data_IF_093464141480
#
_entry.id   IF_093464141480
#
_cell.length_a   1.000
_cell.length_b   1.000
_cell.length_c   1.000
_cell.angle_alpha   90.00
_cell.angle_beta   90.00
_cell.angle_gamma   90.00
#
_symmetry.space_group_name_H-M   'P 1'
#
loop_
_entity.id
_entity.type
_entity.pdbx_description
1 polymer ?
#
# COMPACT_ATOMS: atom_id res chain seq x y z
N UNK A 1 -21.71 -24.68 5.98
CA UNK A 1 -21.43 -24.21 5.12
C UNK A 1 -19.97 -25.46 4.60
N UNK A 2 -20.35 -25.86 3.13
CA UNK A 2 -19.53 -26.94 2.92
C UNK A 2 -18.00 -26.58 2.09
N UNK A 3 -16.94 -26.82 2.60
CA UNK A 3 -15.93 -26.83 1.87
C UNK A 3 -15.63 -27.30 1.09
N UNK A 4 -15.49 -26.31 -0.41
CA UNK A 4 -15.28 -27.40 -2.15
C UNK A 4 -13.66 -26.70 -2.16
N UNK A 5 -13.06 -26.27 -2.00
CA UNK A 5 -11.57 -25.91 -2.52
C UNK A 5 -10.51 -25.02 -1.58
N UNK A 6 -9.94 -24.00 -2.52
CA UNK A 6 -9.21 -23.19 -1.85
C UNK A 6 -9.20 -22.09 -3.40
N UNK A 7 -8.24 -20.76 -3.01
CA UNK A 7 -8.28 -19.46 -3.85
C UNK A 7 -6.86 -20.33 -4.47
N UNK A 8 -6.96 -20.16 -5.67
CA UNK A 8 -5.60 -20.54 -6.42
C UNK A 8 -4.97 -19.64 -6.46
N UNK A 9 -3.48 -19.78 -5.71
CA UNK A 9 -2.54 -19.00 -5.73
C UNK A 9 -1.53 -18.68 -6.70
N UNK A 10 -0.69 -17.79 -7.83
CA UNK A 10 -0.17 -17.79 -8.67
C UNK A 10 0.79 -17.18 -8.50
N UNK A 11 2.16 -17.20 -9.13
CA UNK A 11 3.73 -16.69 -8.57
C UNK A 11 3.46 -15.32 -9.73
N UNK A 12 4.30 -14.35 -9.43
CA UNK A 12 4.38 -13.24 -10.30
C UNK A 12 4.32 -12.93 -11.18
N UNK A 13 4.79 -14.32 -12.26
CA UNK A 13 5.18 -14.03 -13.95
C UNK A 13 3.77 -14.82 -14.03
N UNK A 14 3.13 -15.57 -13.29
CA UNK A 14 2.10 -15.91 -13.78
C UNK A 14 0.86 -15.07 -13.63
N UNK A 15 1.16 -14.04 -13.05
CA UNK A 15 -0.30 -13.30 -12.74
C UNK A 15 0.10 -11.70 -13.75
N UNK A 16 -0.98 -11.54 -14.78
CA UNK A 16 -0.61 -10.64 -15.60
C UNK A 16 -0.97 -9.17 -14.75
N UNK A 17 -2.16 -8.56 -14.41
CA UNK A 17 -2.05 -7.48 -13.56
C UNK A 17 -3.11 -7.88 -12.13
N UNK A 18 -2.11 -6.82 -11.16
CA UNK A 18 -3.15 -7.26 -9.65
C UNK A 18 -3.11 -5.68 -9.20
N UNK A 19 -4.15 -5.21 -8.46
CA UNK A 19 -3.95 -4.15 -7.35
C UNK A 19 -2.79 -4.41 -6.40
N UNK A 20 -2.53 -5.13 -6.30
CA UNK A 20 -1.28 -5.51 -5.57
C UNK A 20 0.31 -5.15 -5.41
N UNK A 21 0.86 -4.18 -4.52
CA UNK A 21 2.43 -4.38 -4.87
C UNK A 21 2.99 -4.19 -3.12
N UNK A 22 4.19 -4.20 -3.47
CA UNK A 22 5.62 -4.22 -2.06
C UNK A 22 5.89 -2.94 -1.85
N UNK A 23 6.71 -2.42 -0.73
CA UNK A 23 7.27 -1.73 -0.47
C UNK A 23 8.68 -2.56 -0.69
N UNK A 24 9.87 -2.04 -1.65
CA UNK A 24 10.99 -2.62 -1.48
C UNK A 24 12.12 -1.31 -1.09
N UNK A 25 11.39 -0.56 0.21
CA UNK A 25 11.70 0.66 0.29
C UNK A 25 12.78 0.48 1.53
N UNK A 26 13.37 1.47 1.73
CA UNK A 26 14.86 1.44 3.15
C UNK A 26 16.24 0.89 2.61
N UNK A 27 16.14 0.47 1.24
CA UNK A 27 17.35 -0.22 0.71
C UNK A 27 18.52 0.86 0.47
N UNK A 28 17.82 2.31 0.20
CA UNK A 28 18.71 3.53 0.07
C UNK A 28 19.78 3.50 1.65
N UNK A 29 19.36 3.12 2.56
CA UNK A 29 19.81 2.94 3.89
C UNK A 29 20.16 1.75 5.02
N UNK A 30 20.21 0.52 3.47
CA UNK A 30 20.70 -0.32 3.83
C UNK A 30 19.53 -1.53 5.04
N UNK A 31 18.21 -0.98 4.77
CA UNK A 31 17.59 -1.71 6.34
C UNK A 31 17.41 -3.20 6.68
N UNK A 32 17.20 -4.29 4.87
CA UNK A 32 17.10 -5.13 5.09
C UNK A 32 17.70 -5.82 3.53
N UNK A 33 18.08 -7.25 3.84
CA UNK A 33 19.11 -7.69 2.55
C UNK A 33 17.70 -8.26 1.39
N UNK A 34 17.82 -7.64 -0.24
CA UNK A 34 17.26 -7.42 -0.99
C UNK A 34 17.23 -9.14 -1.47
N UNK A 35 18.29 -9.75 -1.12
CA UNK A 35 18.63 -10.68 -2.34
C UNK A 35 17.45 -12.43 -1.56
N UNK A 36 17.51 -11.89 -0.02
CA UNK A 36 16.37 -12.99 0.69
C UNK A 36 15.33 -12.89 0.69
N UNK A 37 14.76 -11.85 -0.08
CA UNK A 37 13.51 -11.37 -0.02
C UNK A 37 13.21 -12.21 -1.11
N UNK A 38 13.52 -11.73 -2.15
CA UNK A 38 13.20 -11.80 -4.46
C UNK A 38 12.57 -13.48 -4.02
N UNK A 39 12.60 -14.42 -3.71
CA UNK A 39 12.23 -15.80 -3.75
C UNK A 39 10.82 -15.89 -3.51
N UNK A 40 10.51 -15.04 -1.96
CA UNK A 40 9.42 -14.80 -1.83
C UNK A 40 8.46 -14.11 -2.08
N UNK A 41 8.75 -13.20 -2.79
CA UNK A 41 8.26 -12.10 -3.46
C UNK A 41 7.47 -12.73 -4.80
N UNK A 42 8.63 -13.65 -5.63
CA UNK A 42 7.73 -14.14 -6.43
C UNK A 42 7.02 -15.13 -6.44
N UNK A 43 6.77 -15.52 -4.97
CA UNK A 43 5.58 -16.47 -5.20
C UNK A 43 4.59 -15.66 -4.95
N UNK A 44 3.94 -14.65 -4.54
CA UNK A 44 3.44 -13.50 -3.89
C UNK A 44 1.58 -13.15 -4.83
N UNK A 45 2.42 -13.03 -6.52
CA UNK A 45 1.74 -12.90 -7.38
C UNK A 45 1.52 -11.23 -7.60
N UNK A 46 2.45 -10.55 -6.42
CA UNK A 46 2.47 -9.25 -6.53
C UNK A 46 3.28 -8.21 -7.95
N UNK A 47 2.57 -7.35 -8.37
CA UNK A 47 3.10 -6.80 -9.87
C UNK A 47 3.74 -5.53 -9.26
N UNK A 48 3.65 -4.75 -8.23
CA UNK A 48 4.47 -3.68 -8.31
C UNK A 48 5.44 -3.46 -7.07
N UNK A 49 6.90 -3.03 -7.10
CA UNK A 49 7.75 -2.61 -6.11
C UNK A 49 7.95 -1.18 -6.27
N UNK A 50 7.66 -0.58 -4.78
CA UNK A 50 8.24 0.69 -4.27
C UNK A 50 9.53 0.85 -3.86
N UNK A 51 10.73 1.49 -4.97
CA UNK A 51 12.16 1.44 -4.09
C UNK A 51 12.24 2.75 -4.33
N UNK A 52 12.74 2.89 -2.95
CA UNK A 52 13.92 4.58 -2.77
C UNK A 52 15.05 4.50 -3.76
N UNK A 53 15.47 5.59 -4.40
CA UNK A 53 16.27 5.49 -5.01
C UNK A 53 17.82 5.67 -4.07
N UNK A 54 17.94 6.29 -2.96
CA UNK A 54 18.94 6.91 -2.41
C UNK A 54 20.22 7.75 -2.95
N UNK A 55 19.97 8.66 -3.16
CA UNK A 55 21.19 9.68 -3.62
C UNK A 55 22.44 9.71 -3.17
N UNK A 56 22.26 9.64 -1.85
CA UNK A 56 23.73 9.26 -1.08
C UNK A 56 23.96 7.66 -1.34
N UNK A 57 23.36 7.25 -1.43
CA UNK A 57 23.92 5.41 -1.74
C UNK A 57 24.59 4.81 -2.89
N UNK A 58 24.02 6.20 -3.94
CA UNK A 58 23.94 5.99 -5.87
C UNK A 58 25.88 7.17 -5.85
N UNK A 59 25.81 8.42 -4.91
CA UNK A 59 26.90 9.02 -5.23
C UNK A 59 27.74 9.23 -4.39
N UNK A 60 28.46 8.39 -3.81
CA UNK A 60 29.64 8.78 -2.51
C UNK A 60 30.95 9.51 -3.26
N UNK A 61 30.81 10.39 -3.95
CA UNK A 61 31.98 11.57 -4.36
C UNK A 61 31.04 12.25 -6.04
N UNK A 62 31.36 13.26 -5.42
CA UNK A 62 30.71 14.19 -6.55
C UNK A 62 30.72 13.86 -8.01
N UNK A 63 29.37 13.68 -8.70
CA UNK A 63 29.54 13.18 -10.43
C UNK A 63 30.26 12.07 -10.65
N UNK A 64 30.58 11.23 -9.57
CA UNK A 64 30.39 9.56 -9.54
C UNK A 64 29.48 8.96 -9.33
N UNK A 65 28.33 8.29 -10.37
CA UNK A 65 27.31 7.41 -9.63
C UNK A 65 27.73 5.79 -9.80
N UNK A 66 27.73 5.35 -8.73
CA UNK A 66 27.34 3.57 -8.59
C UNK A 66 26.29 3.13 -8.58
N UNK A 67 25.47 2.73 -9.71
CA UNK A 67 23.66 1.86 -9.45
C UNK A 67 23.64 1.09 -9.20
N UNK A 68 25.30 0.09 -8.89
CA UNK A 68 25.24 -1.40 -8.79
C UNK A 68 23.95 -2.12 -7.59
N UNK A 69 24.09 -1.98 -6.75
CA UNK A 69 22.95 -2.12 -5.80
C UNK A 69 21.59 -2.04 -6.38
N UNK A 70 21.20 -0.76 -6.86
CA UNK A 70 19.90 -0.59 -7.60
C UNK A 70 19.79 -1.32 -9.00
N UNK A 71 20.71 -1.90 -9.62
CA UNK A 71 20.55 -2.47 -10.70
C UNK A 71 20.53 -4.17 -10.13
N UNK A 72 21.09 -4.52 -8.96
CA UNK A 72 20.68 -5.94 -8.38
C UNK A 72 19.11 -5.64 -8.27
N UNK A 73 18.66 -4.58 -7.54
CA UNK A 73 16.94 -4.72 -6.95
C UNK A 73 16.39 -4.94 -8.60
N UNK A 74 16.64 -3.66 -9.04
CA UNK A 74 15.86 -3.76 -10.45
C UNK A 74 15.20 -4.74 -11.44
N UNK A 75 16.63 -5.48 -11.47
CA UNK A 75 16.67 -6.64 -12.60
C UNK A 75 16.50 -8.18 -11.71
N UNK A 76 16.45 -7.91 -10.43
CA UNK A 76 15.59 -9.69 -9.90
C UNK A 76 14.17 -8.79 -10.15
N UNK A 77 13.86 -7.78 -9.80
CA UNK A 77 12.72 -7.58 -9.46
C UNK A 77 11.68 -7.64 -11.19
N UNK A 78 12.64 -7.28 -11.68
CA UNK A 78 12.25 -8.04 -13.20
C UNK A 78 11.99 -9.18 -13.89
N UNK A 79 12.84 -9.68 -13.53
CA UNK A 79 13.16 -11.20 -13.59
C UNK A 79 11.70 -12.30 -12.86
N UNK A 80 11.54 -11.66 -11.42
CA UNK A 80 10.39 -12.05 -10.65
C UNK A 80 9.34 -12.10 -11.69
N UNK A 81 8.82 -10.62 -12.59
CA UNK A 81 7.45 -10.65 -13.24
C UNK A 81 7.08 -9.35 -12.20
N UNK A 82 7.84 -8.69 -11.62
CA UNK A 82 7.38 -7.48 -10.85
C UNK A 82 7.79 -6.45 -11.24
N UNK A 83 7.12 -5.46 -11.24
CA UNK A 83 7.42 -3.79 -12.14
C UNK A 83 8.16 -2.79 -10.41
N UNK A 84 9.20 -2.39 -10.79
CA UNK A 84 9.81 -1.58 -9.96
C UNK A 84 9.08 0.38 -10.63
N UNK A 85 8.66 0.65 -8.98
CA UNK A 85 8.73 2.25 -9.20
C UNK A 85 9.55 2.50 -8.15
N UNK A 86 9.88 4.36 -8.76
CA UNK A 86 11.07 4.89 -8.06
C UNK A 86 10.85 5.63 -7.61
N UNK A 87 10.44 5.73 -5.81
CA UNK A 87 10.70 7.30 -4.85
C UNK A 87 12.39 7.71 -5.30
N UNK A 88 12.29 8.79 -5.75
CA UNK A 88 13.36 9.53 -6.21
C UNK A 88 13.28 10.35 -4.98
N UNK A 89 14.71 10.19 -4.01
CA UNK A 89 14.89 10.84 -2.31
C UNK A 89 16.40 9.84 -2.46
N UNK A 90 16.81 10.60 -1.08
CA UNK A 90 16.63 11.75 -0.48
C UNK A 90 17.74 12.72 -0.90
N UNK A 91 18.14 13.57 0.22
CA UNK A 91 19.41 14.32 0.07
C UNK A 91 20.82 13.53 -0.21
N UNK A 92 22.19 14.31 -0.22
CA UNK A 92 23.42 13.66 -0.03
C UNK A 92 24.37 14.48 0.55
N UNK A 93 24.79 13.82 1.87
CA UNK A 93 26.19 14.40 2.49
C UNK A 93 26.82 15.05 1.86
N UNK A 94 27.79 15.02 0.40
CA UNK A 94 28.52 15.38 -0.07
C UNK A 94 28.18 16.56 -0.36
N UNK A 95 27.19 17.05 -0.64
CA UNK A 95 26.75 17.94 -1.25
C UNK A 95 25.82 19.47 -0.22
N UNK A 96 25.59 18.85 1.15
CA UNK A 96 25.21 19.45 2.28
C UNK A 96 25.82 19.00 3.58
N UNK A 97 25.67 20.32 4.32
CA UNK A 97 25.81 20.65 5.65
C UNK A 97 25.03 20.38 6.32
N UNK A 98 24.74 20.56 7.87
CA UNK A 98 24.04 20.42 8.20
C UNK A 98 22.73 19.54 8.26
N UNK A 99 23.00 18.25 8.04
CA UNK A 99 22.22 17.61 7.40
C UNK A 99 21.08 16.59 8.48
N UNK A 100 20.40 16.03 8.38
CA UNK A 100 19.36 15.55 9.31
C UNK A 100 19.75 14.42 9.93
N UNK A 101 20.85 13.47 9.38
CA UNK A 101 20.94 12.44 9.52
C UNK A 101 22.24 12.03 8.39
N UNK A 102 23.00 10.89 8.74
CA UNK A 102 24.23 10.12 7.93
C UNK A 102 23.48 10.03 6.56
N UNK A 103 22.47 10.03 6.23
CA UNK A 103 22.30 9.31 4.89
C UNK A 103 21.12 10.59 4.61
N UNK A 104 21.56 12.03 5.20
CA UNK A 104 20.57 12.79 4.54
C UNK A 104 18.97 12.73 4.56
N UNK A 105 18.38 11.66 4.89
CA UNK A 105 16.84 11.57 4.74
C UNK A 105 16.17 12.36 5.07
N UNK A 106 15.67 13.28 4.13
CA UNK A 106 14.70 14.57 4.40
C UNK A 106 15.42 15.91 4.28
N UNK A 107 16.55 15.32 3.69
CA UNK A 107 17.42 17.15 3.24
C UNK A 107 17.48 17.70 1.84
N UNK A 108 16.50 18.03 1.39
CA UNK A 108 15.77 19.05 0.17
C UNK A 108 16.55 19.94 -0.26
N UNK A 109 17.55 19.18 -1.43
CA UNK A 109 18.23 19.99 -2.34
C UNK A 109 17.72 21.50 -2.52
N UNK A 110 16.73 21.95 -2.64
CA UNK A 110 16.74 23.59 -3.22
C UNK A 110 16.75 24.52 -1.91
N UNK A 111 17.55 24.08 -0.63
CA UNK A 111 18.04 24.96 0.68
C UNK A 111 19.06 24.55 0.36
N UNK A 112 20.09 24.00 0.20
CA UNK A 112 21.51 23.63 0.59
C UNK A 112 22.46 24.71 -0.72
N UNK A 113 22.04 25.50 -1.27
CA UNK A 113 22.59 26.02 -2.74
C UNK A 113 22.46 25.36 -3.77
N UNK A 114 23.07 26.24 -4.84
CA UNK A 114 23.04 26.03 -6.13
C UNK A 114 24.15 24.86 -6.43
N UNK A 115 25.21 24.62 -6.10
CA UNK A 115 25.82 23.01 -5.69
C UNK A 115 24.74 22.35 -5.83
N UNK A 116 24.26 22.09 -4.21
CA UNK A 116 23.75 20.64 -4.00
C UNK A 116 22.18 20.69 -5.48
N UNK A 117 21.78 21.72 -5.69
CA UNK A 117 20.74 21.79 -6.36
C UNK A 117 21.08 21.31 -7.77
N UNK A 118 22.27 21.43 -7.99
CA UNK A 118 23.02 21.25 -9.80
C UNK A 118 22.71 19.82 -9.67
N UNK A 119 23.97 19.06 -8.47
CA UNK A 119 24.17 17.91 -7.79
C UNK A 119 22.89 17.43 -7.91
N UNK A 120 21.82 17.42 -7.63
CA UNK A 120 20.52 16.73 -7.86
C UNK A 120 20.02 16.95 -8.78
N UNK A 121 20.01 17.64 -9.85
CA UNK A 121 19.57 17.56 -11.43
C UNK A 121 20.83 16.89 -12.01
N UNK A 122 22.11 16.42 -11.96
CA UNK A 122 22.41 15.68 -12.66
C UNK A 122 22.53 13.93 -12.04
N UNK A 123 22.08 13.74 -10.48
CA UNK A 123 22.06 12.91 -9.84
C UNK A 123 20.16 11.97 -10.53
N UNK A 124 19.49 13.41 -10.72
CA UNK A 124 18.21 12.58 -11.79
C UNK A 124 18.18 12.54 -12.93
N UNK A 125 18.97 12.98 -14.02
CA UNK A 125 19.43 12.99 -14.91
C UNK A 125 20.24 11.54 -15.28
N UNK A 126 21.29 11.21 -14.13
CA UNK A 126 22.02 10.19 -14.63
C UNK A 126 21.34 8.79 -14.12
N UNK A 127 20.19 9.22 -12.96
CA UNK A 127 19.28 7.90 -12.29
C UNK A 127 18.41 7.67 -13.82
N UNK A 128 17.88 8.61 -14.92
CA UNK A 128 17.22 8.23 -15.79
C UNK A 128 17.36 7.60 -16.66
N UNK A 129 18.62 7.71 -17.01
CA UNK A 129 19.63 7.31 -18.29
C UNK A 129 19.73 5.89 -17.95
N UNK A 130 20.48 5.67 -16.63
CA UNK A 130 20.88 4.93 -16.19
C UNK A 130 19.67 3.21 -16.50
N UNK A 131 18.26 4.02 -15.59
CA UNK A 131 17.64 2.46 -15.79
C UNK A 131 16.48 2.99 -17.07
N UNK A 132 16.23 3.32 -18.01
CA UNK A 132 15.83 3.70 -19.01
C UNK A 132 15.49 2.63 -19.70
N UNK A 133 14.34 2.14 -19.94
CA UNK A 133 13.90 1.15 -20.47
C UNK A 133 13.72 -0.45 -19.49
N UNK A 134 13.94 0.19 -18.33
CA UNK A 134 13.99 -0.36 -17.02
C UNK A 134 13.06 -0.25 -16.22
N UNK A 135 12.86 1.27 -15.53
CA UNK A 135 11.83 1.97 -15.15
C UNK A 135 11.12 3.07 -15.62
N UNK A 136 9.65 3.38 -15.70
CA UNK A 136 9.20 4.01 -16.87
C UNK A 136 8.51 4.78 -15.20
N UNK A 137 8.19 4.67 -14.06
CA UNK A 137 7.60 5.39 -13.18
C UNK A 137 8.67 5.56 -12.44
N UNK A 138 7.79 7.19 -11.87
CA UNK A 138 9.03 7.89 -11.03
C UNK A 138 8.11 8.78 -9.69
N UNK A 139 8.19 8.27 -8.68
CA UNK A 139 7.58 9.17 -7.88
C UNK A 139 8.59 10.73 -6.74
N UNK A 140 8.27 11.57 -7.04
CA UNK A 140 9.52 12.62 -6.78
C UNK A 140 9.29 12.95 -5.19
N UNK A 141 10.13 12.59 -4.37
CA UNK A 141 10.24 12.54 -2.78
C UNK A 141 9.04 11.70 -1.87
N UNK A 142 9.50 12.00 -0.71
CA UNK A 142 8.56 11.06 0.32
C UNK A 142 8.00 11.78 1.13
N UNK A 143 6.75 11.84 1.26
CA UNK A 143 6.09 12.36 2.98
C UNK A 143 6.39 13.75 3.19
N UNK A 144 6.43 15.04 1.81
CA UNK A 144 6.74 16.09 2.15
C UNK A 144 6.10 17.55 2.78
N UNK A 145 4.74 16.79 3.30
CA UNK A 145 3.74 17.44 4.13
C UNK A 145 3.65 17.03 5.60
N UNK A 146 4.50 16.19 5.95
CA UNK A 146 4.66 16.04 7.15
C UNK A 146 5.59 17.11 7.84
N UNK A 147 4.66 17.38 9.35
CA UNK A 147 5.55 18.23 10.12
C UNK A 147 6.82 17.97 11.15
N UNK A 148 7.57 18.87 11.79
CA UNK A 148 8.46 18.33 12.39
C UNK A 148 9.93 18.04 11.64
N UNK A 149 10.32 18.25 10.57
CA UNK A 149 11.25 17.64 9.54
C UNK A 149 12.08 16.43 9.27
N UNK A 150 10.57 15.50 9.27
CA UNK A 150 10.72 14.17 9.05
C UNK A 150 11.42 14.03 7.88
N UNK A 151 10.60 14.12 6.64
CA UNK A 151 10.99 14.07 5.26
C UNK A 151 11.21 15.40 4.83
N UNK A 152 11.51 16.85 4.97
CA UNK A 152 11.62 18.23 4.51
C UNK A 152 12.44 18.89 5.86
N UNK A 153 13.79 19.05 5.59
CA UNK A 153 14.52 19.73 6.21
C UNK A 153 15.60 20.61 5.09
N UNK A 154 16.10 21.48 5.65
CA UNK A 154 16.35 22.47 7.26
C UNK A 154 14.87 23.12 6.98
N UNK A 155 13.89 23.21 6.27
CA UNK A 155 12.92 24.39 6.39
C UNK A 155 11.59 23.70 7.06
N UNK A 156 10.58 24.58 6.99
CA UNK A 156 9.22 23.87 7.29
C UNK A 156 8.58 23.64 6.01
N UNK A 157 7.62 22.41 6.01
CA UNK A 157 7.31 22.14 4.85
C UNK A 157 6.52 22.84 3.61
N UNK A 158 6.91 23.54 2.44
CA UNK A 158 6.34 24.18 1.76
C UNK A 158 5.57 23.26 0.29
N UNK A 159 4.47 24.01 0.38
CA UNK A 159 3.94 23.34 -1.11
C UNK A 159 4.65 23.86 -2.33
N UNK A 160 4.85 24.93 -2.84
CA UNK A 160 5.33 25.51 -3.58
C UNK A 160 6.69 24.96 -3.94
N UNK A 161 7.62 24.93 -2.88
CA UNK A 161 8.87 24.32 -3.13
C UNK A 161 8.56 22.82 -3.52
N UNK A 162 7.81 22.09 -2.67
CA UNK A 162 7.76 20.84 -3.22
C UNK A 162 7.14 20.62 -4.64
N UNK A 163 5.93 21.69 -5.04
CA UNK A 163 5.34 21.77 -6.66
C UNK A 163 7.05 21.91 -7.36
N UNK A 164 7.94 22.61 -6.92
CA UNK A 164 8.95 22.79 -7.65
C UNK A 164 9.85 22.06 -8.17
N UNK A 165 10.11 21.40 -6.88
CA UNK A 165 10.98 19.86 -6.84
C UNK A 165 10.62 18.77 -7.60
N UNK A 166 8.98 19.01 -7.89
CA UNK A 166 8.43 17.62 -8.50
C UNK A 166 8.61 17.81 -10.14
N UNK A 167 8.40 19.22 -10.48
CA UNK A 167 8.52 20.00 -12.01
C UNK A 167 10.05 19.74 -12.32
N UNK A 168 10.44 20.13 -11.85
CA UNK A 168 12.33 20.03 -11.95
C UNK A 168 12.49 18.51 -12.54
N UNK A 169 12.16 17.86 -11.12
CA UNK A 169 12.94 16.28 -11.69
C UNK A 169 12.40 15.62 -12.38
N UNK A 170 10.69 15.85 -12.86
CA UNK A 170 9.59 15.40 -14.17
C UNK A 170 10.60 15.99 -15.25
N UNK A 171 10.81 17.22 -15.52
CA UNK A 171 11.02 17.44 -16.47
C UNK A 171 12.00 16.77 -17.13
N UNK A 172 13.28 16.92 -16.25
CA UNK A 172 14.67 16.22 -16.39
C UNK A 172 14.38 14.38 -16.61
N UNK A 173 13.64 14.05 -16.36
CA UNK A 173 13.48 12.57 -16.35
C UNK A 173 12.54 12.66 -17.88
N UNK A 174 11.68 13.01 -17.75
CA UNK A 174 10.96 13.50 -19.31
C UNK A 174 11.72 13.79 -21.04
N UNK A 175 12.98 14.44 -20.38
CA UNK A 175 13.76 14.68 -21.34
C UNK A 175 14.34 13.31 -22.24
N UNK A 176 14.58 12.62 -21.18
CA UNK A 176 15.55 11.36 -21.51
C UNK A 176 14.58 9.97 -21.40
N UNK A 177 12.99 10.07 -20.86
CA UNK A 177 12.06 8.97 -20.98
C UNK A 177 10.80 9.90 -21.29
N UNK A 178 10.21 10.27 -22.25
CA UNK A 178 9.58 11.09 -22.52
C UNK A 178 8.28 10.27 -22.08
N UNK A 179 7.80 9.27 -21.93
CA UNK A 179 6.74 8.46 -21.77
C UNK A 179 6.75 8.21 -20.24
N UNK A 180 7.78 8.26 -19.91
CA UNK A 180 7.53 8.48 -18.04
C UNK A 180 6.56 8.76 -17.60
N UNK A 181 5.96 8.27 -16.18
CA UNK A 181 4.83 8.22 -15.67
C UNK A 181 5.52 9.04 -14.27
N UNK A 182 5.30 10.28 -14.13
CA UNK A 182 5.69 11.45 -12.57
C UNK A 182 4.07 11.44 -11.92
N UNK A 183 5.31 10.95 -10.77
CA UNK A 183 4.29 10.89 -9.38
C UNK A 183 4.81 12.08 -8.32
N UNK A 184 3.77 12.50 -7.63
CA UNK A 184 3.90 13.52 -6.31
C UNK A 184 3.34 12.55 -5.43
N UNK A 185 3.83 12.80 -3.94
CA UNK A 185 3.42 12.01 -2.72
C UNK A 185 2.53 12.91 -1.79
N UNK A 186 2.01 12.71 -1.15
CA UNK A 186 1.23 13.42 0.14
C UNK A 186 1.20 12.24 1.01
N UNK A 187 1.93 12.52 2.19
CA UNK A 187 1.61 11.49 3.43
C UNK A 187 0.18 11.19 3.93
N UNK A 188 -0.80 12.25 3.95
CA UNK A 188 -1.32 12.24 4.96
C UNK A 188 -3.03 12.89 3.99
N UNK A 189 -3.82 12.02 3.78
CA UNK A 189 -4.99 12.95 2.53
C UNK A 189 -6.16 13.58 3.12
N UNK A 190 -5.62 13.94 4.82
CA UNK A 190 -6.47 14.82 5.67
C UNK A 190 -5.72 16.41 5.49
N UNK A 191 -4.33 16.44 4.35
CA UNK A 191 -3.95 17.82 4.55
C UNK A 191 -4.01 18.41 3.18
N UNK A 192 -5.46 18.81 3.35
CA UNK A 192 -6.05 18.87 2.06
C UNK A 192 -5.84 20.51 1.58
N UNK A 193 -5.38 21.22 2.55
CA UNK A 193 -4.72 22.97 2.34
C UNK A 193 -3.74 22.74 1.45
N UNK A 194 -2.72 21.92 2.10
CA UNK A 194 -1.32 21.83 1.52
C UNK A 194 -1.34 21.03 0.00
N UNK A 195 -2.00 19.61 0.10
CA UNK A 195 -2.39 19.26 -1.24
C UNK A 195 -3.05 20.27 -2.35
N UNK A 196 -4.06 21.00 -1.76
CA UNK A 196 -4.43 22.42 -2.74
C UNK A 196 -3.07 23.27 -3.16
N UNK A 197 -2.64 23.69 -2.37
CA UNK A 197 -1.63 24.37 -2.61
C UNK A 197 -0.34 24.22 -3.32
N UNK A 198 -0.37 22.63 -3.41
CA UNK A 198 1.02 21.98 -4.52
C UNK A 198 0.07 21.81 -5.54
N UNK A 199 -0.98 21.46 -5.59
CA UNK A 199 -1.77 21.61 -6.93
C UNK A 199 -1.89 22.54 -7.79
N UNK A 200 -1.71 23.38 -6.61
CA UNK A 200 -2.30 25.20 -7.41
C UNK A 200 -0.61 25.96 -8.03
N UNK A 201 0.36 25.17 -7.95
CA UNK A 201 1.72 25.45 -8.10
C UNK A 201 2.13 24.32 -9.30
N UNK A 202 1.58 23.24 -9.80
CA UNK A 202 1.26 21.81 -11.07
C UNK A 202 0.57 22.74 -11.90
N UNK A 203 1.50 22.26 -13.10
CA UNK A 203 0.13 22.47 -14.66
C UNK A 203 0.00 21.24 -15.27
N UNK A 204 -1.42 21.09 -15.72
CA UNK A 204 -1.81 19.88 -16.27
C UNK A 204 -0.73 18.72 -17.42
N UNK A 205 -0.37 17.89 -17.01
CA UNK A 205 0.50 16.98 -17.28
C UNK A 205 2.13 17.24 -16.66
N UNK A 206 2.20 18.03 -15.69
CA UNK A 206 3.50 18.11 -14.61
C UNK A 206 3.34 16.70 -13.71
N UNK A 207 2.14 15.50 -13.69
CA UNK A 207 1.54 14.61 -12.98
C UNK A 207 0.95 13.97 -13.53
N UNK A 208 1.26 12.68 -13.84
CA UNK A 208 0.41 11.17 -13.92
C UNK A 208 -0.08 10.68 -12.74
N UNK A 209 0.37 10.74 -11.80
CA UNK A 209 -0.21 9.70 -10.29
C UNK A 209 0.00 10.76 -9.29
N UNK A 210 -0.95 10.42 -8.24
CA UNK A 210 -0.52 10.99 -6.87
C UNK A 210 -0.57 9.67 -5.78
N UNK A 211 0.46 9.79 -5.14
CA UNK A 211 0.36 8.96 -4.44
C UNK A 211 -0.06 9.08 -2.75
N UNK A 212 -0.49 8.69 -2.14
CA UNK A 212 -1.02 8.53 -0.67
C UNK A 212 -0.81 7.76 0.30
N UNK A 213 -0.15 7.86 1.49
CA UNK A 213 0.26 7.08 2.34
C UNK A 213 -1.01 7.16 3.35
N UNK A 214 -1.66 5.95 4.10
CA UNK A 214 -2.68 5.87 5.14
C UNK A 214 -2.25 5.24 5.97
N UNK A 215 -1.22 5.40 7.22
CA UNK A 215 -1.01 4.57 8.81
C UNK A 215 -2.09 5.06 9.84
N UNK A 216 -2.66 4.31 9.44
CA UNK A 216 -4.43 3.99 10.86
C UNK A 216 -4.45 2.90 11.48
N UNK A 217 -4.31 2.84 12.65
CA UNK A 217 -5.19 1.85 13.87
C UNK A 217 -5.96 0.58 13.11
N UNK A 218 -7.36 1.67 12.36
CA UNK A 218 -7.91 0.86 12.03
C UNK A 218 -8.36 1.05 10.33
N UNK A 219 -8.70 0.70 9.73
CA UNK A 219 -8.51 0.73 8.40
C UNK A 219 -9.88 1.72 7.70
N UNK A 220 -10.65 1.62 8.71
CA UNK A 220 -12.07 1.75 7.96
C UNK A 220 -12.54 2.99 9.21
N UNK A 221 -11.14 3.68 9.29
CA UNK A 221 -11.39 5.17 10.01
C UNK A 221 -12.17 6.20 9.18
N UNK A 222 -12.47 7.00 9.95
CA UNK A 222 -14.24 7.71 9.40
C UNK A 222 -13.52 9.15 8.97
N UNK A 223 -12.99 9.47 9.29
CA UNK A 223 -11.90 10.47 8.63
C UNK A 223 -10.97 10.18 6.96
N UNK A 224 -10.63 8.77 6.82
CA UNK A 224 -10.54 8.70 5.56
C UNK A 224 -11.83 8.56 5.13
N UNK A 225 -12.74 7.92 5.06
CA UNK A 225 -13.90 8.21 4.58
C UNK A 225 -13.64 9.38 4.14
N UNK A 226 -13.97 10.44 4.65
CA UNK A 226 -14.58 11.55 5.00
C UNK A 226 -13.73 12.28 3.78
N UNK A 227 -12.58 12.49 3.84
CA UNK A 227 -11.11 13.15 3.40
C UNK A 227 -10.58 12.79 2.10
N UNK A 228 -10.80 11.51 1.88
CA UNK A 228 -10.40 10.75 0.38
C UNK A 228 -10.97 11.25 -1.03
N UNK A 229 -12.31 11.10 -0.33
CA UNK A 229 -13.24 11.76 -1.68
C UNK A 229 -12.72 13.66 -1.88
N UNK A 230 -12.54 14.39 -1.14
CA UNK A 230 -12.22 15.88 -0.27
C UNK A 230 -10.52 15.93 -1.61
N UNK A 231 -9.60 14.82 -1.26
CA UNK A 231 -8.48 15.10 -1.58
C UNK A 231 -8.32 14.80 -2.92
N UNK A 232 -9.09 13.35 -3.70
CA UNK A 232 -8.94 13.25 -4.87
C UNK A 232 -10.02 14.33 -5.41
N UNK A 233 -10.78 15.20 -5.08
CA UNK A 233 -11.96 16.10 -5.78
C UNK A 233 -10.63 17.77 -6.29
N UNK A 234 -9.65 17.55 -4.89
CA UNK A 234 -8.44 18.59 -5.45
C UNK A 234 -7.86 18.31 -6.77
N UNK A 235 -7.64 17.47 -7.52
CA UNK A 235 -6.76 17.78 -8.30
C UNK A 235 -8.31 17.15 -9.65
N UNK A 236 -9.43 16.35 -9.56
CA UNK A 236 -10.44 16.20 -10.25
C UNK A 236 -10.64 17.59 -10.73
N UNK A 237 -11.11 18.31 -9.85
CA UNK A 237 -11.67 19.52 -9.87
C UNK A 237 -10.67 20.92 -10.62
N UNK A 238 -9.78 20.42 -10.53
CA UNK A 238 -8.74 21.57 -11.07
C UNK A 238 -7.78 21.09 -13.14
N UNK A 239 -8.82 19.66 -13.32
CA UNK A 239 -8.35 19.40 -14.57
C UNK A 239 -7.46 18.11 -14.65
N UNK A 240 -6.82 17.76 -13.45
CA UNK A 240 -5.75 16.90 -13.91
C UNK A 240 -6.18 15.48 -14.47
N UNK A 241 -5.78 15.05 -14.68
CA UNK A 241 -5.97 13.58 -15.20
C UNK A 241 -4.96 12.39 -14.74
N UNK A 242 -5.16 12.03 -13.43
CA UNK A 242 -4.38 11.19 -12.90
C UNK A 242 -4.88 10.46 -11.83
N UNK A 243 -3.97 9.27 -12.19
CA UNK A 243 -4.22 7.99 -10.70
C UNK A 243 -4.29 8.07 -9.47
N UNK A 244 -4.74 7.48 -8.42
CA UNK A 244 -4.82 7.75 -7.26
C UNK A 244 -4.16 6.37 -6.53
N UNK A 245 -2.89 6.35 -5.88
CA UNK A 245 -2.10 4.85 -5.80
C UNK A 245 -1.79 5.38 -3.99
N UNK A 246 -1.89 4.16 -3.42
CA UNK A 246 -1.85 3.56 -2.16
C UNK A 246 -0.11 3.36 -2.56
N UNK A 247 0.47 4.33 -2.14
CA UNK A 247 2.22 4.43 -1.97
C UNK A 247 2.70 3.81 -0.78
N UNK A 248 2.35 3.80 0.30
CA UNK A 248 2.74 3.30 1.60
C UNK A 248 2.08 3.13 2.54
N UNK A 249 1.80 2.31 3.28
CA UNK A 249 0.88 1.67 4.15
C UNK A 249 1.13 0.45 4.90
N UNK A 250 0.74 -0.06 6.27
CA UNK A 250 1.59 -1.03 6.97
C UNK A 250 0.66 -1.09 8.34
N UNK A 251 1.19 -2.01 9.13
CA UNK A 251 0.78 -2.53 10.45
C UNK A 251 1.95 -3.23 10.95
N UNK A 252 2.59 -3.32 12.36
CA UNK A 252 3.04 -4.19 12.82
C UNK A 252 2.94 -5.43 13.53
N UNK A 253 3.67 -6.18 13.59
CA UNK A 253 3.35 -7.59 14.28
C UNK A 253 3.90 -7.50 15.58
N UNK A 254 5.01 -6.58 15.66
CA UNK A 254 4.94 -6.12 17.12
C UNK A 254 5.53 -4.63 17.62
N UNK A 255 5.58 -4.60 18.65
CA UNK A 255 5.66 -2.74 18.79
C UNK A 255 6.63 -2.67 19.98
N UNK A 256 7.51 -2.23 20.33
CA UNK A 256 8.18 -2.31 21.66
C UNK A 256 8.19 -0.14 21.60
N UNK A 257 8.02 1.02 20.84
CA UNK A 257 7.96 2.13 20.98
C UNK A 257 6.76 2.51 20.46
N UNK A 258 5.60 3.64 20.96
CA UNK A 258 4.96 4.10 20.68
C UNK A 258 5.06 4.80 19.44
N UNK A 259 5.51 4.46 18.66
CA UNK A 259 5.52 4.95 17.49
C UNK A 259 4.12 4.72 16.70
N UNK A 260 3.58 5.40 16.59
CA UNK A 260 2.14 5.99 15.41
C UNK A 260 0.89 5.50 15.62
N UNK A 261 0.82 3.84 15.56
CA UNK A 261 -0.27 3.32 15.74
C UNK A 261 -0.33 1.99 16.84
N UNK A 262 0.12 1.34 17.57
CA UNK A 262 0.10 0.10 18.56
C UNK A 262 0.85 0.48 19.65
N UNK A 263 0.11 -0.12 20.75
CA UNK A 263 1.08 0.36 22.16
C UNK A 263 2.62 -0.46 22.23
N UNK A 264 2.80 0.46 23.61
CA UNK A 264 4.39 -0.91 23.40
C UNK A 264 3.95 -2.33 24.23
N UNK A 265 4.71 -2.95 23.84
CA UNK A 265 4.77 -4.28 24.22
C UNK A 265 3.47 -5.02 22.94
N UNK A 266 2.65 -4.26 22.21
CA UNK A 266 2.11 -5.53 21.24
C UNK A 266 2.78 -6.57 20.36
N UNK A 267 2.32 -8.13 20.15
CA UNK A 267 3.14 -8.69 19.43
C UNK A 267 1.73 -9.06 18.93
N UNK A 268 1.28 -9.75 17.72
CA UNK A 268 0.28 -10.27 17.01
C UNK A 268 0.42 -10.09 15.23
N UNK A 269 1.32 -11.44 14.93
CA UNK A 269 1.01 -11.55 13.38
C UNK A 269 -0.41 -11.63 12.87
N UNK A 270 -1.27 -11.87 13.45
CA UNK A 270 -2.76 -12.35 13.05
C UNK A 270 -3.05 -11.07 12.62
N UNK A 271 -3.00 -9.88 14.27
CA UNK A 271 -3.51 -8.85 13.90
C UNK A 271 -2.97 -7.68 12.52
N UNK A 272 -1.54 -7.76 12.35
CA UNK A 272 -0.99 -7.34 11.05
C UNK A 272 -1.62 -8.34 9.99
N UNK A 273 -1.83 -9.62 9.71
CA UNK A 273 -2.57 -10.25 9.10
C UNK A 273 -4.02 -9.45 8.41
N UNK A 274 -4.70 -9.13 9.32
CA UNK A 274 -6.29 -8.86 9.22
C UNK A 274 -5.91 -7.68 9.18
N UNK A 275 -5.35 -6.32 10.13
CA UNK A 275 -5.26 -5.51 9.19
C UNK A 275 -5.00 -5.19 7.90
N UNK A 276 -4.11 -6.08 6.97
CA UNK A 276 -3.91 -5.78 5.50
C UNK A 276 -5.32 -6.55 5.09
N UNK A 277 -5.67 -7.22 5.51
CA UNK A 277 -7.27 -7.82 4.62
C UNK A 277 -7.83 -6.71 4.66
N UNK A 278 -8.35 -6.18 5.45
CA UNK A 278 -9.03 -4.96 5.48
C UNK A 278 -8.96 -3.73 5.05
N UNK A 279 -7.57 -3.55 5.12
CA UNK A 279 -7.34 -1.92 4.69
C UNK A 279 -7.02 -2.26 2.45
N UNK A 280 -6.76 -3.41 2.88
CA UNK A 280 -6.72 -3.48 0.76
C UNK A 280 -8.12 -3.15 -0.04
N UNK A 281 -9.38 -3.87 0.65
CA UNK A 281 -10.51 -3.73 0.10
C UNK A 281 -11.14 -2.37 0.63
N UNK A 282 -10.36 -1.45 1.74
CA UNK A 282 -10.75 0.01 2.03
C UNK A 282 -10.39 1.02 1.06
N UNK A 283 -9.16 0.84 0.62
CA UNK A 283 -8.25 1.37 -0.72
C UNK A 283 -9.19 1.06 -2.07
N UNK A 284 -9.21 -0.26 -2.33
CA UNK A 284 -9.90 -0.51 -3.78
C UNK A 284 -11.18 0.12 -3.69
N UNK A 285 -12.29 0.16 -2.49
CA UNK A 285 -13.32 0.80 -2.38
C UNK A 285 -13.38 2.23 -2.48
N UNK A 286 -12.86 2.92 -2.60
CA UNK A 286 -12.18 4.45 -2.49
C UNK A 286 -11.27 4.58 -3.88
N UNK A 287 -11.21 3.53 -4.71
CA UNK A 287 -11.01 3.99 -6.10
C UNK A 287 -9.13 3.69 -6.16
N UNK A 288 -8.41 3.49 -5.09
CA UNK A 288 -7.23 3.47 -5.60
C UNK A 288 -6.63 2.37 -6.83
N UNK A 289 -5.71 2.52 -7.62
CA UNK A 289 -5.61 1.75 -8.88
C UNK A 289 -4.28 0.98 -8.25
N UNK A 290 -3.53 1.68 -7.10
CA UNK A 290 -2.48 0.47 -6.52
C UNK A 290 -2.57 0.34 -5.00
N UNK A 291 -1.89 -0.73 -4.56
CA UNK A 291 -1.71 -0.65 -3.03
C UNK A 291 -0.22 -1.21 -2.82
N UNK A 292 0.23 -0.45 -2.53
CA UNK A 292 1.59 -0.90 -1.95
C UNK A 292 1.99 -1.06 -0.46
N UNK A 293 2.15 -2.07 0.08
CA UNK A 293 2.22 -2.48 1.12
C UNK A 293 3.76 -2.19 1.94
N UNK A 294 3.79 -1.21 2.78
CA UNK A 294 5.23 -0.97 3.64
C UNK A 294 5.57 -2.53 4.61
N UNK A 295 6.12 -3.16 4.44
CA UNK A 295 7.15 -3.75 3.38
C UNK A 295 7.54 -4.96 3.03
N UNK A 296 8.61 -5.61 2.22
CA UNK A 296 8.71 -7.06 1.98
C UNK A 296 9.17 -7.43 3.93
N UNK A 297 10.27 -6.54 3.76
CA UNK A 297 10.53 -7.41 4.93
C UNK A 297 11.09 -6.16 6.28
N UNK A 298 10.76 -6.77 7.74
CA UNK A 298 11.25 -5.78 9.03
C UNK A 298 12.53 -5.57 8.71
N UNK A 299 12.90 -3.85 9.14
CA UNK A 299 13.92 -3.28 9.37
C UNK A 299 14.69 -4.04 10.20
N UNK A 300 15.51 -4.19 9.78
CA UNK A 300 16.54 -5.06 11.02
C UNK A 300 18.12 -5.14 11.19
N UNK A 301 18.62 -5.05 9.87
CA UNK A 301 19.88 -4.92 9.41
C UNK A 301 20.44 -3.82 9.95
N UNK A 302 19.75 -2.54 9.98
CA UNK A 302 20.68 -1.22 10.90
C UNK A 302 19.65 -0.47 11.59
N UNK A 303 20.28 0.80 12.02
CA UNK A 303 19.40 1.33 12.79
C UNK A 303 20.03 2.73 12.01
N UNK A 304 18.82 3.94 12.42
CA UNK A 304 19.15 5.21 11.70
C UNK A 304 18.62 6.41 12.94
N UNK A 305 19.25 7.38 12.63
CA UNK A 305 18.48 8.77 13.33
C UNK A 305 17.86 9.87 11.93
N UNK A 306 16.77 9.97 12.56
CA UNK A 306 16.46 11.13 11.93
C UNK A 306 16.51 12.70 11.99
N UNK A 307 16.06 13.70 12.30
CA UNK A 307 15.86 15.01 12.32
C UNK A 307 14.59 15.12 13.74
N UNK A 308 13.55 14.16 13.30
CA UNK A 308 12.48 13.96 14.33
C UNK A 308 12.98 12.84 15.49
N UNK A 309 13.46 11.94 15.39
CA UNK A 309 13.62 10.36 16.14
C UNK A 309 15.06 9.56 16.08
N UNK A 310 15.54 9.13 17.03
CA UNK A 310 16.22 7.61 16.66
C UNK A 310 15.22 6.16 16.74
N UNK A 311 15.71 5.80 15.34
CA UNK A 311 15.06 4.34 15.49
C UNK A 311 16.25 3.55 15.85
N UNK A 312 16.09 3.17 17.29
CA UNK A 312 16.99 2.47 17.68
C UNK A 312 16.43 1.17 17.79
N UNK A 313 15.48 0.59 17.46
CA UNK A 313 15.08 -0.56 17.73
C UNK A 313 14.26 -1.07 15.88
N UNK A 314 14.50 -2.51 15.68
CA UNK A 314 13.51 -2.80 14.12
C UNK A 314 12.05 -2.07 14.06
N UNK A 315 11.64 -2.04 12.90
CA UNK A 315 10.21 -1.83 12.78
C UNK A 315 9.86 -2.94 11.81
N UNK A 316 8.76 -3.51 12.58
CA UNK A 316 8.24 -4.67 12.41
C UNK A 316 7.02 -4.82 11.30
N UNK A 317 7.09 -4.00 10.22
CA UNK A 317 6.41 -4.07 9.25
C UNK A 317 6.18 -4.85 8.39
N UNK A 318 7.22 -5.32 7.96
CA UNK A 318 7.25 -6.25 6.93
C UNK A 318 6.43 -7.72 7.23
N UNK A 319 6.34 -8.35 6.05
CA UNK A 319 5.47 -9.53 5.79
C UNK A 319 6.98 -10.61 5.83
N UNK A 320 7.76 -10.61 5.80
CA UNK A 320 9.11 -11.21 6.35
C UNK A 320 9.73 -10.53 7.60
N UNK A 321 9.66 -11.86 8.61
CA UNK A 321 10.62 -11.71 9.50
C UNK A 321 12.29 -11.18 9.07
N UNK A 322 12.34 -9.73 9.52
CA UNK A 322 13.72 -9.02 8.78
C UNK A 322 15.18 -9.71 9.68
N UNK A 323 14.96 -10.75 10.56
CA UNK A 323 16.15 -11.22 10.88
C UNK A 323 16.33 -12.54 10.41
N UNK A 324 15.68 -13.63 9.96
CA UNK A 324 15.67 -14.72 8.97
C UNK A 324 14.65 -15.17 8.10
N UNK A 325 14.24 -14.04 7.97
CA UNK A 325 13.32 -13.86 6.50
C UNK A 325 12.06 -15.06 6.14
N UNK A 326 11.95 -15.13 7.43
CA UNK A 326 10.63 -16.53 7.56
C UNK A 326 9.38 -15.44 6.98
N UNK A 327 8.33 -15.93 6.81
CA UNK A 327 6.77 -15.86 6.07
C UNK A 327 6.46 -15.73 7.43
N UNK A 328 5.44 -13.91 7.74
CA UNK A 328 4.58 -13.93 8.71
C UNK A 328 3.58 -14.41 8.05
N UNK A 329 2.11 -14.60 9.27
CA UNK A 329 0.66 -14.51 8.56
C UNK A 329 0.61 -13.63 7.88
N UNK A 330 1.05 -12.13 8.25
CA UNK A 330 0.90 -10.83 6.63
C UNK A 330 1.38 -11.73 5.20
N UNK A 331 2.06 -12.09 5.16
CA UNK A 331 2.45 -13.14 3.89
C UNK A 331 2.04 -13.77 3.61
N UNK A 332 0.81 -14.80 3.83
CA UNK A 332 0.15 -15.17 3.29
C UNK A 332 -1.13 -14.59 3.33
N UNK A 333 -1.42 -13.94 4.00
CA UNK A 333 -2.45 -13.00 3.99
C UNK A 333 -2.32 -12.08 2.62
N UNK A 334 -0.97 -11.47 2.62
CA UNK A 334 -0.96 -10.33 1.31
C UNK A 334 -0.94 -11.54 -0.07
N UNK A 335 0.06 -12.80 -0.14
CA UNK A 335 -0.40 -13.62 -1.29
C UNK A 335 -2.19 -13.79 -1.69
N UNK A 336 -2.56 -13.95 -0.60
CA UNK A 336 -4.11 -14.31 -0.96
C UNK A 336 -4.42 -12.97 -1.64
N UNK A 337 -4.33 -11.67 -0.66
CA UNK A 337 -5.20 -10.66 -1.45
C UNK A 337 -4.24 -10.32 -3.05
N UNK A 338 -3.48 -10.87 -3.60
CA UNK A 338 -2.79 -10.88 -4.65
C UNK A 338 -3.64 -11.32 -5.35
N UNK A 339 -3.78 -12.75 -5.34
CA UNK A 339 -4.71 -13.72 -6.03
C UNK A 339 -6.17 -12.62 -6.27
N UNK A 340 -7.10 -12.92 -4.89
CA UNK A 340 -8.33 -12.26 -4.96
C UNK A 340 -8.52 -11.04 -6.07
N UNK A 341 -7.40 -10.33 -5.68
CA UNK A 341 -7.58 -8.82 -6.07
C UNK A 341 -6.71 -8.81 -7.70
N UNK A 342 -6.32 -9.97 -8.47
CA UNK A 342 -6.18 -10.44 -9.60
C UNK A 342 -7.17 -10.06 -10.99
N UNK A 343 -6.69 -9.17 -12.32
CA UNK A 343 -7.22 -8.85 -12.89
C UNK A 343 -7.45 -7.51 -13.02
N UNK A 344 -8.71 -7.23 -13.42
CA UNK A 344 -9.70 -6.29 -13.56
C UNK A 344 -10.38 -5.82 -12.43
N UNK A 345 -9.97 -5.29 -11.15
CA UNK A 345 -10.65 -5.50 -10.09
C UNK A 345 -11.24 -3.87 -10.01
N UNK A 346 -12.68 -3.91 -9.57
CA UNK A 346 -12.59 -2.32 -9.33
C UNK A 346 -14.37 -2.29 -8.48
N UNK A 347 -14.07 -1.26 -7.81
CA UNK A 347 -15.32 -0.54 -6.99
C UNK A 347 -16.82 -0.51 -7.82
N UNK A 348 -18.08 -0.92 -6.92
CA UNK A 348 -19.54 -0.81 -8.00
C UNK A 348 -20.25 0.17 -7.28
N UNK A 349 -21.40 0.43 -7.62
CA UNK A 349 -22.07 1.43 -6.50
C UNK A 349 -23.14 0.20 -6.28
N UNK A 350 -23.21 -1.27 -6.76
CA UNK A 350 -24.06 -2.15 -5.83
C UNK A 350 -24.20 -1.86 -4.50
N UNK A 351 -25.22 -1.69 -4.03
CA UNK A 351 -25.66 -1.50 -2.33
C UNK A 351 -26.29 -2.91 -2.00
N UNK A 352 -25.27 -3.57 -1.03
CA UNK A 352 -25.95 -4.50 0.10
C UNK A 352 -25.64 -4.39 1.11
N UNK A 353 -26.42 -5.11 2.38
CA UNK A 353 -26.53 -5.01 3.37
C UNK A 353 -26.90 -7.01 3.90
N UNK A 354 -26.98 -6.37 5.56
CA UNK A 354 -27.31 -7.63 6.02
C UNK A 354 -27.47 -7.35 7.59
N UNK A 355 -28.36 -8.49 8.41
CA UNK A 355 -28.26 -8.28 10.01
C UNK A 355 -27.32 -9.52 10.48
N UNK A 356 -26.29 -8.86 11.24
CA UNK A 356 -25.48 -10.00 12.20
C UNK A 356 -26.32 -10.53 12.94
N UNK A 357 -26.14 -11.87 13.09
CA UNK A 357 -27.19 -12.44 13.78
C UNK A 357 -25.77 -13.33 15.60
N UNK A 358 -26.20 -12.81 16.28
CA UNK A 358 -25.43 -13.68 17.58
C UNK A 358 -25.25 -14.60 17.54
N UNK A 359 -24.21 -15.57 16.93
CA UNK A 359 -24.47 -17.00 17.55
C UNK A 359 -24.09 -17.66 19.21
N UNK A 360 -23.40 -16.46 20.28
CA UNK A 360 -22.96 -16.73 21.26
C UNK A 360 -23.88 -16.00 22.24
N UNK A 361 -25.28 -15.62 22.07
CA UNK A 361 -25.97 -14.86 23.05
C UNK A 361 -26.01 -14.29 24.02
N UNK A 362 -24.84 -13.34 23.13
CA UNK A 362 -24.35 -11.83 23.73
C UNK A 362 -25.50 -10.83 23.33
N UNK A 363 -26.41 -10.48 23.85
CA UNK A 363 -27.44 -9.75 23.43
C UNK A 363 -27.06 -8.43 23.11
N UNK A 364 -26.12 -7.88 24.19
CA UNK A 364 -25.67 -6.37 24.27
C UNK A 364 -24.69 -6.29 22.90
N UNK A 365 -23.76 -6.93 22.78
CA UNK A 365 -22.73 -7.33 21.14
C UNK A 365 -24.10 -7.05 20.19
N UNK A 366 -24.73 -7.20 20.23
CA UNK A 366 -25.58 -7.30 18.90
C UNK A 366 -25.99 -6.40 18.13
N UNK A 367 -26.37 -5.12 18.94
CA UNK A 367 -26.98 -3.90 18.31
C UNK A 367 -25.37 -3.37 17.68
N UNK A 368 -24.29 -3.32 18.64
CA UNK A 368 -23.14 -2.67 18.14
C UNK A 368 -22.52 -3.52 16.76
N UNK A 369 -22.44 -4.70 16.83
CA UNK A 369 -21.90 -5.22 15.79
C UNK A 369 -22.89 -5.28 14.55
N UNK A 370 -23.99 -5.24 14.97
CA UNK A 370 -24.76 -4.47 13.13
C UNK A 370 -24.93 -3.58 13.02
N UNK A 371 -24.52 -2.07 14.01
CA UNK A 371 -24.33 -1.40 13.28
C UNK A 371 -23.05 -0.31 12.67
N UNK A 372 -21.77 -1.68 12.70
CA UNK A 372 -20.41 -1.29 12.38
C UNK A 372 -19.95 -2.68 11.70
N UNK A 373 -20.83 -3.28 11.03
CA UNK A 373 -20.34 -4.13 10.05
C UNK A 373 -20.43 -3.33 8.45
N UNK A 374 -19.46 -4.49 7.83
CA UNK A 374 -18.72 -3.58 6.37
C UNK A 374 -19.36 -4.51 5.24
N UNK A 375 -19.86 -3.71 4.84
CA UNK A 375 -20.32 -4.26 3.25
C UNK A 375 -20.00 -3.82 2.17
N UNK A 376 -18.62 -4.19 1.09
CA UNK A 376 -18.68 -3.18 0.36
C UNK A 376 -18.77 -4.51 -1.14
N UNK A 377 -18.64 -3.75 -2.51
CA UNK A 377 -19.40 -3.74 -3.66
C UNK A 377 -18.45 -3.62 -4.30
N UNK A 378 -17.63 -5.45 -5.22
CA UNK A 378 -16.71 -5.12 -6.34
C UNK A 378 -17.30 -5.93 -7.48
N UNK A 379 -16.38 -5.73 -8.48
CA UNK A 379 -16.80 -6.45 -9.62
C UNK A 379 -15.24 -6.99 -10.37
N UNK A 380 -14.71 -8.17 -10.65
CA UNK A 380 -13.63 -8.51 -11.08
C UNK A 380 -13.71 -9.21 -12.53
N UNK A 381 -13.52 -9.03 -13.50
CA UNK A 381 -13.82 -9.16 -14.89
C UNK A 381 -14.80 -9.35 -15.17
N UNK A 382 -15.93 -7.94 -15.18
CA UNK A 382 -17.02 -7.84 -15.39
C UNK A 382 -17.90 -8.81 -14.00
N UNK A 383 -17.43 -9.45 -13.60
CA UNK A 383 -18.38 -10.38 -13.13
C UNK A 383 -18.36 -9.90 -10.89
N UNK A 384 -19.83 -9.95 -10.91
CA UNK A 384 -19.63 -9.40 -9.33
C UNK A 384 -19.40 -9.90 -7.75
N UNK A 385 -18.88 -9.19 -7.26
CA UNK A 385 -18.23 -9.96 -5.76
C UNK A 385 -18.46 -9.03 -4.63
N UNK A 386 -19.35 -9.63 -3.58
CA UNK A 386 -19.89 -8.61 -2.39
C UNK A 386 -19.00 -9.10 -1.19
N UNK A 387 -18.25 -8.25 -0.29
CA UNK A 387 -17.27 -8.03 0.68
C UNK A 387 -17.85 -8.10 1.96
N UNK A 388 -17.94 -8.76 2.71
CA UNK A 388 -18.16 -8.35 4.11
C UNK A 388 -17.78 -8.89 5.40
N UNK A 389 -17.39 -7.71 6.19
CA UNK A 389 -17.44 -8.31 7.79
C UNK A 389 -17.36 -7.26 8.93
N UNK A 390 -16.83 -7.33 10.03
CA UNK A 390 -17.01 -6.96 11.25
C UNK A 390 -15.72 -5.89 11.49
N UNK A 391 -15.69 -5.01 11.74
CA UNK A 391 -14.67 -3.91 11.59
C UNK A 391 -14.15 -3.84 13.51
N UNK A 392 -13.79 -5.02 13.59
CA UNK A 392 -13.48 -4.90 15.58
C UNK A 392 -12.15 -4.80 15.80
N UNK A 393 -11.79 -4.70 17.15
CA UNK A 393 -10.35 -4.02 17.02
C UNK A 393 -9.09 -5.47 16.69
N UNK A 394 -8.37 -5.08 15.80
CA UNK A 394 -7.52 -5.89 15.22
C UNK A 394 -6.96 -6.44 16.14
N UNK A 395 -6.89 -6.08 17.50
CA UNK A 395 -5.69 -6.39 18.65
C UNK A 395 -6.56 -7.42 19.42
N UNK A 396 -7.41 -8.09 18.90
CA UNK A 396 -8.52 -8.98 19.49
C UNK A 396 -7.65 -10.64 19.01
N UNK A 397 -6.87 -11.50 19.69
CA UNK A 397 -6.22 -12.23 18.76
C UNK A 397 -7.11 -13.53 18.48
N UNK A 398 -8.15 -13.58 19.58
CA UNK A 398 -9.83 -14.47 19.36
C UNK A 398 -9.95 -14.52 17.98
N UNK A 399 -10.18 -13.01 17.70
CA UNK A 399 -11.19 -12.79 16.52
C UNK A 399 -12.35 -12.82 16.80
N UNK A 400 -13.40 -12.24 16.08
CA UNK A 400 -14.65 -12.13 16.26
C UNK A 400 -15.31 -13.20 15.02
N UNK A 401 -16.42 -13.92 15.96
CA UNK A 401 -17.09 -14.53 14.54
C UNK A 401 -18.41 -14.74 14.84
N UNK A 402 -19.53 -14.60 14.45
CA UNK A 402 -21.12 -14.39 13.82
C UNK A 402 -21.49 -14.72 12.73
N UNK A 403 -22.75 -15.13 13.15
CA UNK A 403 -23.89 -15.18 11.73
C UNK A 403 -24.18 -13.81 10.78
N UNK A 404 -23.98 -14.17 9.98
CA UNK A 404 -24.73 -13.22 8.89
C UNK A 404 -26.18 -13.56 7.74
N UNK A 405 -27.25 -12.62 7.99
CA UNK A 405 -28.51 -12.73 6.81
C UNK A 405 -28.12 -11.72 5.93
N UNK A 406 -27.85 -11.74 4.30
CA UNK A 406 -27.70 -10.83 4.04
C UNK A 406 -28.64 -11.09 3.00
N UNK A 407 -28.68 -10.01 1.77
CA UNK A 407 -29.69 -9.88 0.51
C UNK A 407 -28.58 -8.87 -0.40
N UNK A 408 -28.41 -9.86 -1.59
CA UNK A 408 -27.40 -9.44 -2.36
C UNK A 408 -28.01 -8.62 -3.61
N UNK A 409 -27.78 -7.61 -4.45
CA UNK A 409 -28.58 -7.21 -5.73
C UNK A 409 -28.27 -7.98 -6.78
N UNK A 410 -27.71 -9.04 -7.26
CA UNK A 410 -27.24 -10.01 -8.31
C UNK A 410 -27.84 -11.25 -7.45
N UNK A 411 -28.31 -12.19 -9.03
CA UNK A 411 -28.56 -13.41 -8.66
C UNK A 411 -27.29 -14.11 -8.96
N UNK A 412 -27.03 -15.40 -7.72
CA UNK A 412 -25.82 -15.93 -8.01
C UNK A 412 -26.02 -17.12 -8.41
N UNK A 413 -25.57 -17.76 -9.57
CA UNK A 413 -26.13 -18.99 -9.50
C UNK A 413 -25.25 -20.07 -9.03
N UNK A 414 -23.96 -20.18 -8.87
CA UNK A 414 -23.28 -21.27 -7.68
C UNK A 414 -22.47 -20.21 -6.73
N UNK A 415 -23.13 -20.19 -5.52
CA UNK A 415 -22.73 -18.96 -4.67
C UNK A 415 -21.63 -19.65 -3.83
N UNK A 416 -20.74 -19.27 -3.55
CA UNK A 416 -19.72 -19.96 -2.88
C UNK A 416 -19.22 -18.57 -1.76
N UNK A 417 -18.78 -18.80 -0.49
CA UNK A 417 -18.14 -18.03 0.46
C UNK A 417 -16.83 -18.29 0.61
N UNK A 418 -15.96 -17.42 0.35
CA UNK A 418 -14.79 -17.25 0.07
C UNK A 418 -13.99 -16.66 1.98
N UNK A 419 -13.26 -17.35 2.46
CA UNK A 419 -12.80 -17.03 3.74
C UNK A 419 -11.31 -16.61 3.38
N UNK A 420 -10.88 -14.99 3.18
CA UNK A 420 -10.02 -14.47 3.24
C UNK A 420 -8.47 -14.56 3.78
N UNK A 421 -8.36 -15.16 5.23
CA UNK A 421 -7.60 -15.34 5.59
C UNK A 421 -7.45 -17.02 5.83
N UNK A 422 -7.88 -17.78 5.70
CA UNK A 422 -7.52 -19.26 5.19
C UNK A 422 -7.41 -19.00 3.56
N UNK A 423 -7.68 -19.03 2.98
CA UNK A 423 -8.18 -19.03 1.51
C UNK A 423 -9.15 -20.24 1.07
N UNK A 424 -9.74 -20.58 2.11
CA UNK A 424 -10.67 -21.75 2.12
C UNK A 424 -12.27 -20.99 1.67
N UNK A 425 -12.65 -22.49 0.33
CA UNK A 425 -13.80 -21.99 -0.36
C UNK A 425 -15.16 -22.68 0.07
N UNK A 426 -15.68 -22.17 0.24
CA UNK A 426 -17.11 -23.04 0.64
C UNK A 426 -18.52 -22.59 -0.23
N UNK A 427 -19.21 -23.91 -0.76
CA UNK A 427 -20.21 -23.69 -1.14
C UNK A 427 -21.49 -23.25 -0.35
N UNK A 428 -22.20 -22.15 -0.52
CA UNK A 428 -23.22 -22.04 0.26
C UNK A 428 -24.78 -22.01 -0.15
N UNK A 429 -25.05 -22.74 -1.03
CA UNK A 429 -26.04 -23.28 -1.76
C UNK A 429 -26.98 -23.76 -1.00
N UNK A 430 -27.28 -24.16 -0.17
CA UNK A 430 -27.65 -24.27 0.91
C UNK A 430 -28.51 -23.72 2.13
N UNK A 431 -27.59 -22.16 1.92
CA UNK A 431 -28.04 -21.44 2.43
C UNK A 431 -29.00 -20.04 2.15
N UNK A 432 -29.23 -20.14 0.71
CA UNK A 432 -29.91 -19.68 0.27
C UNK A 432 -31.91 -19.82 0.68
N UNK A 433 -32.35 -18.63 0.53
CA UNK A 433 -33.81 -18.79 0.86
C UNK A 433 -34.56 -18.76 -0.01
N UNK A 434 -36.08 -19.02 0.43
CA UNK A 434 -37.17 -18.71 -1.14
C UNK A 434 -36.84 -17.35 -1.81
N UNK A 435 -36.24 -16.38 -1.41
CA UNK A 435 -36.36 -15.43 -2.06
C UNK A 435 -34.62 -15.58 -3.09
N UNK A 436 -34.45 -15.64 -3.92
CA UNK A 436 -32.67 -16.39 -4.37
C UNK A 436 -31.75 -15.11 -4.20
N UNK A 437 -32.42 -14.05 -4.03
CA UNK A 437 -31.12 -13.26 -3.74
C UNK A 437 -31.15 -13.24 -2.14
N UNK A 438 -31.50 -13.79 -1.21
CA UNK A 438 -31.38 -14.04 0.68
C UNK A 438 -30.67 -15.58 0.46
N UNK A 439 -29.45 -14.78 1.72
CA UNK A 439 -29.29 -16.10 2.20
C UNK A 439 -28.96 -15.75 3.74
N UNK A 440 -28.86 -16.87 4.40
CA UNK A 440 -29.06 -16.94 6.24
C UNK A 440 -28.13 -18.33 6.64
N UNK A 441 -27.50 -17.61 7.55
CA UNK A 441 -26.57 -18.32 8.50
C UNK A 441 -25.38 -18.50 7.60
N UNK A 442 -24.75 -17.30 6.86
CA UNK A 442 -23.59 -17.27 6.51
C UNK A 442 -22.40 -17.13 7.73
N UNK A 443 -21.12 -17.25 7.68
CA UNK A 443 -20.13 -16.72 8.74
C UNK A 443 -19.86 -15.58 8.07
N UNK A 444 -19.40 -14.52 9.03
CA UNK A 444 -19.12 -12.93 9.43
C UNK A 444 -18.13 -13.01 10.23
N UNK A 445 -16.71 -12.93 10.32
CA UNK A 445 -16.05 -12.38 10.87
C UNK A 445 -15.03 -11.26 10.87
N UNK A 446 -14.07 -10.65 11.64
CA UNK A 446 -13.20 -9.36 11.81
C UNK A 446 -12.18 -9.22 10.78
N UNK A 447 -12.50 -10.07 9.51
CA UNK A 447 -11.76 -9.94 8.51
C UNK A 447 -12.55 -10.30 7.34
N UNK A 448 -11.65 -9.67 5.90
CA UNK A 448 -13.03 -9.58 4.78
C UNK A 448 -13.57 -11.64 4.61
N UNK A 449 -14.83 -11.72 4.34
CA UNK A 449 -15.21 -12.57 3.73
C UNK A 449 -16.09 -12.44 2.52
N UNK A 450 -16.02 -13.11 1.42
CA UNK A 450 -16.19 -12.73 -0.09
C UNK A 450 -17.60 -13.48 -0.28
N UNK A 451 -18.88 -13.08 -0.48
CA UNK A 451 -19.58 -13.80 -1.31
C UNK A 451 -19.82 -13.72 -2.53
N UNK A 452 -19.63 -14.85 -3.60
CA UNK A 452 -19.67 -14.39 -4.82
C UNK A 452 -20.31 -15.50 -6.01
N UNK A 453 -20.14 -15.73 -7.17
CA UNK A 453 -20.60 -16.69 -7.94
C UNK A 453 -18.85 -17.85 -8.06
N UNK A 454 -19.23 -18.93 -7.77
CA UNK A 454 -17.88 -19.73 -8.28
C UNK A 454 -16.97 -19.55 -9.53
N UNK A 455 -17.64 -18.92 -10.56
CA UNK A 455 -16.57 -18.39 -11.58
C UNK A 455 -15.94 -17.38 -11.76
N UNK A 456 -16.20 -16.66 -10.11
CA UNK A 456 -15.12 -15.46 -10.24
C UNK A 456 -13.44 -15.75 -9.90
N UNK A 457 -13.56 -16.36 -9.35
CA UNK A 457 -12.16 -16.42 -8.40
C UNK A 457 -11.76 -17.88 -9.13
N UNK A 458 -10.39 -17.94 -9.11
CA UNK A 458 -9.98 -19.52 -9.82
C UNK A 458 -9.88 -20.29 -8.45
N UNK A 459 -9.92 -21.59 -8.52
CA UNK A 459 -10.43 -22.59 -7.51
C UNK A 459 -9.66 -23.88 -7.80
N UNK A 460 -8.73 -24.06 -6.58
CA UNK A 460 -8.31 -25.73 -6.42
C UNK A 460 -8.83 -26.37 -5.26
N UNK A 461 -9.60 -27.40 -6.30
CA UNK A 461 -10.37 -28.34 -5.85
C UNK A 461 -10.09 -29.12 -5.10
#
# INVERSE_FOLDING_TARGET
>A
MKKIGTIKIRTSLEVEKTFMGIGFETLDREMFRPEMCYGHLAKTGAKFARCQTGWFRCEKEKGVYDFAWLDDVVDNLLAIGVKPWFNVGYGNPVYMDDISNEYAVGCVPLYYGEEALQGWRNYVFALAEHFKGRVDEYEIWNEPDLDGHWFWYPAERNAKDYATLVRLSGNIIREIIPEAKIGMNIAHVSNLEYTAEVANHLSHGDIDFVTYHYYNRLPEAPYFERDFPKFKNIFISRGFDVEFWQGETGFPSWSYSPHYIVYEGFESERAQAVWHLRHAFVDLSHGAKRYSLFQIADMWEKTYKTAASTIEKPVAHGILNGKVYTPKQSYTAFTRLSALLSGDVKPTERKFGGSVIDLHGDKNLWAYQQMCAKFLSFERNGKPFYVFYIPANVLNDEGEEQGLSTWLPTLIENPVVIDTYTGEVFDVSENKQKDPHSYKNLVIRDYPMIICDKSVFDIDE
#
